data_IF_999190117190
#
_entry.id   IF_999190117190
#
_cell.length_a   1.000
_cell.length_b   1.000
_cell.length_c   1.000
_cell.angle_alpha   90.00
_cell.angle_beta   90.00
_cell.angle_gamma   90.00
#
_symmetry.space_group_name_H-M   'P 1'
#
loop_
_entity.id
_entity.type
_entity.pdbx_description
1 polymer ?
#
# COMPACT_ATOMS: atom_id res chain seq x y z
N UNK A 1 -30.46 24.61 16.01
CA UNK A 1 -29.27 24.05 16.92
C UNK A 1 -28.30 24.28 15.96
N UNK A 2 -26.67 24.56 15.85
CA UNK A 2 -25.77 25.04 14.93
C UNK A 2 -25.25 23.75 14.88
N UNK A 3 -25.34 23.23 13.22
CA UNK A 3 -24.98 21.60 13.45
C UNK A 3 -23.04 22.21 12.61
N UNK A 4 -22.66 21.62 13.81
CA UNK A 4 -21.02 21.90 13.38
C UNK A 4 -20.28 20.80 12.71
N UNK A 5 -19.85 20.96 11.83
CA UNK A 5 -19.55 20.16 10.43
C UNK A 5 -18.18 19.97 11.22
N UNK A 6 -18.27 18.41 11.50
CA UNK A 6 -17.61 17.30 11.86
C UNK A 6 -16.52 17.24 10.81
N UNK A 7 -15.18 16.79 10.85
CA UNK A 7 -13.82 16.67 10.11
C UNK A 7 -13.13 15.47 10.34
N UNK A 8 -12.77 14.35 9.81
CA UNK A 8 -11.73 13.72 10.03
C UNK A 8 -10.27 13.96 10.59
N UNK A 9 -9.49 13.51 11.76
CA UNK A 9 -8.91 14.32 12.09
C UNK A 9 -7.66 12.93 11.17
N UNK A 10 -7.89 12.45 10.31
CA UNK A 10 -6.83 11.04 9.58
C UNK A 10 -6.52 11.85 8.47
N UNK A 11 -7.82 11.99 7.62
CA UNK A 11 -7.94 12.52 6.38
C UNK A 11 -8.67 14.32 5.61
N UNK A 12 -9.16 14.63 6.84
CA UNK A 12 -9.76 15.97 6.66
C UNK A 12 -11.26 15.54 5.98
N UNK A 13 -11.62 14.37 5.56
CA UNK A 13 -12.52 14.12 5.24
C UNK A 13 -14.57 14.45 5.97
N UNK A 14 -15.10 14.67 5.34
CA UNK A 14 -16.53 15.29 6.35
C UNK A 14 -17.28 13.82 6.88
N UNK A 15 -17.77 13.76 8.22
CA UNK A 15 -17.90 12.78 8.73
C UNK A 15 -19.75 13.47 9.03
N UNK A 16 -20.28 12.52 8.51
CA UNK A 16 -21.78 12.15 9.25
C UNK A 16 -21.57 11.15 10.11
N UNK A 17 -22.30 12.75 11.58
CA UNK A 17 -22.17 11.88 12.70
C UNK A 17 -23.37 12.15 13.21
N UNK A 18 -23.97 10.81 13.66
CA UNK A 18 -25.46 11.22 14.40
C UNK A 18 -24.97 11.74 15.69
N UNK A 19 -25.86 12.59 16.10
CA UNK A 19 -25.80 13.36 17.75
C UNK A 19 -25.49 12.64 18.25
N UNK A 20 -25.99 11.37 18.75
CA UNK A 20 -25.62 10.15 19.81
C UNK A 20 -24.83 9.64 19.61
N UNK A 21 -23.73 9.47 18.81
CA UNK A 21 -22.78 8.63 18.29
C UNK A 21 -20.97 9.41 19.26
N UNK A 22 -20.21 8.34 20.21
CA UNK A 22 -19.28 8.67 20.66
C UNK A 22 -18.11 8.44 19.66
N UNK A 23 -18.40 7.55 18.72
CA UNK A 23 -17.29 7.26 18.52
C UNK A 23 -17.44 7.51 16.64
N UNK A 24 -17.18 8.40 15.98
CA UNK A 24 -17.70 7.89 14.21
C UNK A 24 -16.58 7.07 13.66
N UNK A 25 -16.60 6.16 12.85
CA UNK A 25 -15.56 5.54 11.97
C UNK A 25 -15.33 6.63 10.77
N UNK A 26 -14.41 7.23 10.44
CA UNK A 26 -14.26 7.56 9.11
C UNK A 26 -14.07 6.40 7.45
N UNK A 27 -15.52 7.04 6.78
CA UNK A 27 -15.98 5.81 6.01
C UNK A 27 -14.66 5.55 4.51
N UNK A 28 -14.31 6.95 4.42
CA UNK A 28 -12.67 6.95 3.64
C UNK A 28 -11.61 6.06 4.26
N UNK A 29 -11.33 6.99 5.59
CA UNK A 29 -9.93 6.19 5.57
C UNK A 29 -9.35 5.10 6.48
N UNK A 30 -10.54 4.90 7.33
CA UNK A 30 -10.85 3.93 8.88
C UNK A 30 -10.82 4.38 9.71
N UNK A 31 -10.05 5.40 9.55
CA UNK A 31 -10.05 5.88 11.13
C UNK A 31 -11.35 6.55 12.19
N UNK A 32 -11.05 6.15 13.27
CA UNK A 32 -12.32 6.02 14.50
C UNK A 32 -11.88 7.61 15.02
N UNK A 33 -13.01 8.41 15.24
CA UNK A 33 -12.77 9.64 15.64
C UNK A 33 -13.78 9.89 17.32
N UNK A 34 -13.13 10.01 18.30
CA UNK A 34 -14.14 10.10 19.45
C UNK A 34 -14.45 11.53 19.48
N UNK A 35 -15.74 11.68 19.78
CA UNK A 35 -16.38 13.09 19.61
C UNK A 35 -16.58 13.35 20.97
N UNK A 36 -15.82 14.56 21.60
CA UNK A 36 -15.98 14.85 22.94
C UNK A 36 -17.47 15.43 23.04
N UNK A 37 -18.38 15.27 23.49
CA UNK A 37 -19.25 16.10 23.87
C UNK A 37 -18.90 16.99 24.89
N UNK A 38 -19.22 18.80 24.08
CA UNK A 38 -18.88 19.66 24.58
C UNK A 38 -19.81 19.43 25.29
N UNK A 39 -19.50 19.37 27.26
CA UNK A 39 -19.98 19.46 27.96
C UNK A 39 -20.69 20.76 28.50
N UNK A 40 -21.92 21.32 28.49
CA UNK A 40 -22.66 22.35 28.29
C UNK A 40 -22.13 23.68 29.36
N UNK A 41 -21.75 24.56 29.44
CA UNK A 41 -20.75 25.43 30.69
C UNK A 41 -21.51 25.16 31.68
N UNK A 42 -20.50 24.99 32.61
CA UNK A 42 -20.78 24.89 34.02
C UNK A 42 -22.19 26.15 34.40
N UNK A 43 -23.23 26.07 34.76
CA UNK A 43 -23.97 27.16 35.39
C UNK A 43 -23.39 28.40 36.11
N UNK A 44 -23.94 29.13 36.10
CA UNK A 44 -23.03 29.99 37.28
C UNK A 44 -23.32 29.74 38.59
N UNK A 45 -22.58 29.57 39.43
CA UNK A 45 -22.79 28.84 40.50
C UNK A 45 -23.18 30.35 41.41
N UNK A 46 -24.71 29.97 42.09
CA UNK A 46 -24.73 31.14 42.70
C UNK A 46 -24.05 31.14 43.84
N UNK A 47 -23.55 32.70 44.05
CA UNK A 47 -22.71 33.07 45.13
C UNK A 47 -22.96 32.59 46.54
N UNK A 48 -22.43 31.92 47.10
CA UNK A 48 -22.76 31.32 48.78
C UNK A 48 -22.99 32.84 49.38
N UNK A 49 -24.41 32.64 50.01
CA UNK A 49 -24.23 33.62 51.20
C UNK A 49 -23.49 32.85 52.59
N UNK A 50 -22.99 33.44 53.13
CA UNK A 50 -22.64 33.25 53.89
C UNK A 50 -23.09 32.41 55.39
N UNK A 51 -23.16 31.41 55.83
CA UNK A 51 -24.06 30.58 56.67
C UNK A 51 -23.09 30.44 57.74
N UNK A 52 -23.76 30.91 58.74
CA UNK A 52 -22.57 30.29 60.10
C UNK A 52 -22.32 29.19 60.90
N UNK A 53 -21.75 28.79 61.00
CA UNK A 53 -20.68 26.97 61.30
C UNK A 53 -22.13 26.50 62.08
N UNK A 54 -23.09 25.13 61.53
CA UNK A 54 -23.73 24.34 62.20
C UNK A 54 -22.78 22.93 62.67
N UNK A 55 -22.93 22.25 63.51
CA UNK A 55 -22.18 21.16 64.10
C UNK A 55 -23.11 20.16 63.49
N UNK A 56 -22.41 19.31 62.54
CA UNK A 56 -23.28 18.14 62.40
C UNK A 56 -22.76 16.94 62.99
N UNK A 57 -23.75 16.48 63.49
CA UNK A 57 -23.86 14.76 64.65
C UNK A 57 -23.65 13.81 63.09
N UNK A 58 -23.01 12.59 63.01
CA UNK A 58 -23.23 11.52 61.82
C UNK A 58 -23.99 10.59 62.67
N UNK A 59 -25.16 10.30 61.57
CA UNK A 59 -26.22 9.20 61.52
C UNK A 59 -25.26 7.96 60.32
N UNK A 60 -25.08 7.18 61.17
CA UNK A 60 -24.58 6.05 60.36
C UNK A 60 -25.98 4.82 60.46
N UNK A 61 -26.70 4.57 59.31
CA UNK A 61 -27.50 3.94 58.82
C UNK A 61 -26.80 2.71 58.33
N UNK A 62 -26.84 1.46 58.94
CA UNK A 62 -26.10 -0.14 58.57
C UNK A 62 -26.97 -0.94 57.50
N UNK A 63 -26.44 -1.15 56.61
CA UNK A 63 -26.91 -2.15 55.45
C UNK A 63 -27.08 -3.73 55.86
N UNK A 64 -28.54 -3.75 55.27
CA UNK A 64 -29.33 -5.02 55.49
C UNK A 64 -28.37 -6.19 54.40
N UNK A 65 -27.62 -7.25 55.10
CA UNK A 65 -27.29 -8.18 54.53
C UNK A 65 -28.23 -9.12 53.85
N UNK A 66 -28.54 -9.59 52.56
CA UNK A 66 -29.35 -10.51 51.82
C UNK A 66 -28.26 -11.84 51.70
N UNK A 67 -29.13 -12.94 51.98
CA UNK A 67 -28.04 -14.39 52.09
C UNK A 67 -28.66 -15.14 50.79
N UNK A 68 -26.96 -14.96 50.16
CA UNK A 68 -27.10 -16.10 48.66
C UNK A 68 -25.79 -16.67 48.91
N UNK A 69 -26.04 -17.74 49.82
CA UNK A 69 -24.81 -18.87 49.86
C UNK A 69 -24.94 -20.11 50.00
N UNK A 70 -24.60 -20.50 48.35
CA UNK A 70 -24.83 -22.34 48.04
C UNK A 70 -24.23 -22.16 46.73
N UNK A 71 -23.49 -21.77 46.28
CA UNK A 71 -23.17 -21.73 44.29
C UNK A 71 -21.90 -21.65 44.03
N UNK A 72 -21.25 -20.52 44.84
CA UNK A 72 -20.48 -19.76 44.35
C UNK A 72 -18.64 -20.51 44.06
N UNK A 73 -18.65 -21.60 45.74
CA UNK A 73 -17.51 -21.85 46.06
C UNK A 73 -17.02 -22.88 44.83
N UNK A 74 -17.31 -23.32 43.96
CA UNK A 74 -16.98 -24.53 43.02
C UNK A 74 -16.65 -23.71 41.51
N UNK A 75 -16.79 -22.35 41.40
CA UNK A 75 -16.95 -21.32 40.26
C UNK A 75 -15.33 -20.96 40.77
N UNK A 76 -14.94 -20.47 41.49
CA UNK A 76 -14.06 -19.07 42.06
C UNK A 76 -12.31 -19.76 42.22
N UNK A 77 -12.34 -21.53 42.25
CA UNK A 77 -10.86 -22.28 42.38
C UNK A 77 -10.61 -22.68 40.95
N UNK A 78 -11.74 -22.89 40.43
CA UNK A 78 -11.37 -23.88 38.64
C UNK A 78 -11.49 -22.34 37.74
N UNK A 79 -12.20 -20.96 37.77
CA UNK A 79 -11.79 -20.12 36.73
C UNK A 79 -10.84 -19.64 36.86
N UNK A 80 -9.61 -19.37 38.01
CA UNK A 80 -8.68 -18.41 37.54
C UNK A 80 -7.65 -19.76 36.95
N UNK A 81 -7.78 -21.20 37.14
CA UNK A 81 -6.69 -22.07 36.67
C UNK A 81 -6.91 -22.06 35.10
N UNK A 82 -8.18 -22.26 34.79
CA UNK A 82 -8.45 -22.27 33.37
C UNK A 82 -8.52 -21.03 32.38
N UNK A 83 -8.76 -19.93 33.42
CA UNK A 83 -7.86 -18.40 32.86
C UNK A 83 -6.28 -18.45 32.06
N UNK A 84 -5.64 -18.63 33.62
CA UNK A 84 -4.19 -18.79 33.82
C UNK A 84 -3.77 -19.78 32.67
N UNK A 85 -4.07 -20.77 32.41
CA UNK A 85 -3.91 -22.05 31.32
C UNK A 85 -3.94 -21.59 30.49
N UNK A 86 -5.40 -20.88 29.98
CA UNK A 86 -5.57 -20.61 28.65
C UNK A 86 -4.34 -19.57 28.23
N UNK A 87 -4.12 -18.46 29.08
CA UNK A 87 -3.35 -17.32 28.83
C UNK A 87 -2.02 -17.75 28.81
N UNK A 88 -1.51 -18.87 29.69
CA UNK A 88 -0.37 -19.44 29.31
C UNK A 88 -0.02 -20.28 28.02
N UNK A 89 -1.09 -20.84 27.55
CA UNK A 89 -1.27 -21.81 26.37
C UNK A 89 -0.93 -20.91 25.43
N UNK A 90 -1.91 -19.76 25.08
CA UNK A 90 -2.52 -18.65 23.86
C UNK A 90 -0.96 -18.33 24.38
N UNK A 91 -0.25 -17.47 25.36
CA UNK A 91 1.29 -16.59 25.26
C UNK A 91 2.31 -17.89 24.93
N UNK A 92 1.97 -18.82 24.90
CA UNK A 92 3.29 -20.35 24.85
C UNK A 92 2.79 -20.43 23.56
N UNK A 93 1.89 -20.67 23.04
CA UNK A 93 1.00 -20.90 21.44
C UNK A 93 2.19 -19.76 20.28
N UNK A 94 1.38 -18.35 20.96
CA UNK A 94 2.02 -17.20 20.07
C UNK A 94 3.75 -16.98 19.88
N UNK A 95 4.10 -17.34 21.66
CA UNK A 95 5.81 -17.37 21.68
C UNK A 95 6.61 -18.09 20.44
N UNK A 96 5.61 -19.69 20.91
CA UNK A 96 6.21 -21.21 20.45
C UNK A 96 6.44 -20.53 18.45
N UNK A 97 5.73 -19.94 17.67
CA UNK A 97 5.41 -19.59 16.80
C UNK A 97 6.28 -18.83 16.08
N UNK A 98 6.25 -17.40 17.08
CA UNK A 98 7.20 -16.03 16.75
C UNK A 98 8.48 -16.77 16.76
N UNK A 99 8.87 -17.61 17.53
CA UNK A 99 10.34 -18.61 18.07
C UNK A 99 10.64 -19.12 17.01
N UNK A 100 10.26 -19.74 16.34
CA UNK A 100 10.12 -21.00 15.10
C UNK A 100 10.38 -20.39 14.30
N UNK A 101 9.52 -18.98 13.52
CA UNK A 101 9.45 -17.83 12.41
C UNK A 101 10.85 -17.40 12.56
N UNK A 102 11.36 -16.94 13.63
CA UNK A 102 12.33 -16.17 14.08
C UNK A 102 13.84 -16.85 13.93
N UNK A 103 13.36 -18.22 14.42
CA UNK A 103 14.80 -19.49 13.79
C UNK A 103 15.15 -19.57 12.46
N UNK A 104 13.85 -19.38 11.82
CA UNK A 104 13.88 -20.41 10.23
C UNK A 104 14.34 -18.84 9.58
N UNK A 105 13.71 -17.79 10.13
CA UNK A 105 14.56 -16.75 9.26
C UNK A 105 15.66 -16.12 9.53
N UNK A 106 16.70 -16.01 10.58
CA UNK A 106 18.03 -15.85 10.97
C UNK A 106 18.56 -16.96 10.42
N UNK A 107 18.23 -18.54 9.98
CA UNK A 107 19.13 -19.21 9.88
C UNK A 107 20.31 -19.35 8.00
N UNK A 108 19.09 -18.57 7.07
CA UNK A 108 19.72 -18.44 5.82
C UNK A 108 20.31 -16.78 6.14
N UNK A 109 20.74 -15.94 6.76
CA UNK A 109 21.13 -14.77 6.46
C UNK A 109 23.12 -14.73 6.65
N UNK A 110 23.86 -15.19 5.91
CA UNK A 110 24.98 -14.59 6.21
C UNK A 110 25.32 -13.93 7.41
N UNK A 111 26.23 -13.82 8.63
CA UNK A 111 26.06 -13.20 9.24
C UNK A 111 27.36 -11.93 8.59
N UNK A 112 26.50 -10.77 8.49
CA UNK A 112 26.91 -9.21 7.37
C UNK A 112 25.33 -8.73 6.77
N UNK A 113 24.33 -9.46 6.60
CA UNK A 113 23.44 -9.09 5.64
C UNK A 113 23.05 -7.64 6.63
N UNK A 114 22.93 -6.19 6.28
CA UNK A 114 22.06 -5.60 7.32
C UNK A 114 20.80 -5.46 7.32
N UNK A 115 20.13 -5.54 8.44
CA UNK A 115 18.61 -5.62 8.78
C UNK A 115 18.47 -4.16 8.46
N UNK A 116 17.27 -4.06 7.20
CA UNK A 116 16.09 -3.11 6.71
C UNK A 116 15.08 -3.56 6.64
N UNK A 117 13.55 -2.63 6.56
CA UNK A 117 12.57 -2.74 5.74
C UNK A 117 12.62 -2.17 4.54
N UNK A 118 11.96 -2.95 4.09
CA UNK A 118 11.54 -1.89 3.11
C UNK A 118 10.18 -1.68 2.98
N UNK A 119 10.69 0.06 2.64
CA UNK A 119 9.29 0.96 3.07
C UNK A 119 8.76 1.88 1.73
N UNK A 120 9.48 1.62 0.27
CA UNK A 120 8.45 2.19 -0.51
C UNK A 120 7.55 1.06 -1.65
N UNK A 121 6.68 1.72 -1.93
CA UNK A 121 5.51 0.39 -2.25
C UNK A 121 6.13 -0.28 -3.69
N UNK A 122 6.09 0.06 -4.81
CA UNK A 122 6.43 -0.37 -6.06
C UNK A 122 8.43 -0.06 -6.22
N UNK A 123 9.29 -1.09 -6.37
CA UNK A 123 10.54 -1.08 -6.22
C UNK A 123 11.07 -0.72 -7.85
N UNK A 124 11.84 0.38 -7.82
CA UNK A 124 12.32 0.88 -9.36
C UNK A 124 13.60 -0.30 -9.95
N UNK A 125 13.54 -0.81 -11.06
CA UNK A 125 14.47 -1.82 -11.50
C UNK A 125 14.98 -1.12 -12.53
N UNK A 126 16.02 -1.10 -12.93
CA UNK A 126 17.22 -0.96 -14.35
C UNK A 126 18.23 -1.24 -13.89
N UNK A 127 19.54 -1.35 -14.67
CA UNK A 127 20.67 -1.66 -15.01
C UNK A 127 22.03 -0.59 -14.08
N UNK A 128 22.03 0.03 -13.12
CA UNK A 128 22.26 1.08 -12.63
C UNK A 128 23.91 0.79 -12.55
N UNK A 129 24.70 -0.02 -12.63
CA UNK A 129 26.19 0.00 -12.57
C UNK A 129 26.56 -0.56 -13.94
N UNK A 130 26.00 -0.74 -14.55
CA UNK A 130 25.84 -1.04 -16.40
C UNK A 130 26.67 -2.82 -16.34
N UNK A 131 26.28 -3.99 -15.66
CA UNK A 131 27.07 -4.62 -15.64
C UNK A 131 25.82 -5.68 -16.28
N UNK A 132 24.83 -5.24 -16.94
CA UNK A 132 23.65 -6.05 -17.48
C UNK A 132 22.95 -6.83 -16.90
N UNK A 133 22.96 -6.98 -15.80
CA UNK A 133 22.00 -7.32 -14.47
C UNK A 133 21.07 -6.44 -14.21
N UNK A 134 19.86 -6.55 -13.87
CA UNK A 134 18.93 -5.40 -13.07
C UNK A 134 18.99 -5.79 -11.91
N UNK A 135 19.30 -3.93 -11.47
CA UNK A 135 18.95 -3.35 -10.12
C UNK A 135 17.92 -3.15 -9.93
N UNK A 136 18.08 -2.90 -8.13
CA UNK A 136 16.71 -2.70 -7.54
C UNK A 136 16.68 -1.13 -6.91
N UNK A 137 16.19 -0.40 -6.56
CA UNK A 137 16.23 0.70 -6.05
C UNK A 137 15.13 1.22 -5.26
N UNK A 138 15.41 2.07 -3.94
CA UNK A 138 13.84 2.16 -3.39
C UNK A 138 14.40 2.73 -2.14
N UNK A 139 12.76 2.64 -1.35
CA UNK A 139 13.45 3.54 0.10
C UNK A 139 13.48 2.33 0.82
N UNK A 140 14.51 1.99 1.98
CA UNK A 140 14.42 1.39 2.99
C UNK A 140 14.46 1.89 4.62
N UNK A 141 13.86 1.00 5.47
CA UNK A 141 14.18 1.56 6.86
C UNK A 141 15.29 0.51 7.40
N UNK A 142 16.31 1.23 7.73
CA UNK A 142 17.36 0.77 8.53
C UNK A 142 17.16 0.36 10.12
N UNK A 143 16.66 -0.39 10.58
CA UNK A 143 16.13 -0.81 11.65
C UNK A 143 16.98 -0.44 13.04
N UNK A 144 18.39 -0.72 12.32
CA UNK A 144 19.62 -0.50 13.82
C UNK A 144 19.53 0.77 13.75
N UNK A 145 19.41 1.66 13.20
CA UNK A 145 19.38 3.23 13.14
C UNK A 145 17.68 3.83 13.46
N UNK A 146 17.02 3.41 12.96
CA UNK A 146 15.39 3.93 12.66
C UNK A 146 15.44 5.20 11.39
N UNK A 147 16.62 5.03 11.24
CA UNK A 147 16.83 6.12 9.58
C UNK A 147 15.89 5.60 8.34
N UNK A 148 15.43 6.30 7.44
CA UNK A 148 15.06 6.16 5.88
C UNK A 148 16.18 6.13 5.37
N UNK A 149 16.28 5.39 4.36
CA UNK A 149 17.46 5.59 3.70
C UNK A 149 16.73 4.98 2.36
N UNK A 150 17.53 6.21 1.15
CA UNK A 150 17.33 5.56 -0.39
C UNK A 150 18.90 4.73 -0.61
N UNK A 151 18.28 3.56 -1.33
CA UNK A 151 19.00 2.35 -1.35
C UNK A 151 18.94 1.91 -2.44
N UNK A 152 20.60 1.23 -3.27
CA UNK A 152 20.26 0.06 -4.30
C UNK A 152 21.32 -0.56 -4.11
N UNK A 153 20.57 -2.08 -4.75
CA UNK A 153 21.14 -3.10 -4.59
C UNK A 153 21.48 -3.60 -6.08
N UNK A 154 22.72 -4.89 -6.12
CA UNK A 154 22.68 -5.25 -7.33
C UNK A 154 22.05 -6.07 -7.90
N UNK A 155 21.58 -6.71 -9.02
CA UNK A 155 21.00 -7.69 -9.57
C UNK A 155 21.57 -9.24 -9.35
N UNK A 156 22.93 -8.53 -9.40
CA UNK A 156 23.53 -9.84 -10.14
C UNK A 156 24.28 -11.02 -8.75
N UNK A 157 24.36 -9.98 -7.71
CA UNK A 157 24.71 -10.80 -6.08
C UNK A 157 23.81 -10.06 -4.94
N UNK A 158 22.94 -8.90 -5.21
CA UNK A 158 21.91 -8.80 -4.52
C UNK A 158 22.76 -7.63 -3.12
N UNK A 159 23.90 -7.60 -3.59
CA UNK A 159 24.98 -6.42 -2.70
C UNK A 159 24.23 -5.30 -2.63
N UNK A 160 24.55 -4.43 -1.81
CA UNK A 160 24.52 -2.86 -1.46
C UNK A 160 25.18 -1.82 -2.19
N UNK A 161 24.93 -1.54 -3.60
CA UNK A 161 25.44 -0.41 -4.00
C UNK A 161 25.90 0.58 -3.49
N UNK A 162 24.93 1.62 -3.21
CA UNK A 162 25.11 2.50 -2.58
C UNK A 162 23.95 3.12 -1.32
N UNK A 163 23.95 3.67 -0.68
CA UNK A 163 22.65 4.23 0.01
C UNK A 163 23.23 5.87 0.77
N UNK A 164 21.63 6.41 0.64
CA UNK A 164 21.88 7.91 1.02
C UNK A 164 20.95 7.78 2.29
N UNK A 165 21.48 8.35 3.62
CA UNK A 165 20.40 8.81 4.47
C UNK A 165 19.40 10.01 4.55
N UNK A 166 18.14 9.87 4.74
CA UNK A 166 17.39 10.46 4.48
C UNK A 166 17.07 11.34 5.64
N UNK A 167 17.42 10.52 6.59
CA UNK A 167 17.25 10.89 8.24
C UNK A 167 16.07 10.04 9.07
N UNK A 168 16.02 10.87 10.34
CA UNK A 168 15.01 10.00 11.22
C UNK A 168 13.51 9.81 10.58
N UNK A 169 12.96 7.89 10.47
CA UNK A 169 11.78 8.68 10.25
C UNK A 169 10.57 9.48 10.97
N UNK A 170 10.86 9.80 11.99
CA UNK A 170 9.94 10.08 12.73
C UNK A 170 10.15 11.86 12.77
N UNK A 171 11.02 12.41 11.65
CA UNK A 171 11.78 13.69 11.60
C UNK A 171 11.07 14.04 9.95
N UNK A 172 10.48 12.78 9.03
CA UNK A 172 10.02 13.44 8.22
C UNK A 172 8.53 13.46 7.87
N UNK A 173 8.34 14.52 7.04
CA UNK A 173 7.13 14.91 7.17
C UNK A 173 6.50 14.12 5.79
N UNK A 174 5.09 13.47 6.21
CA UNK A 174 4.74 12.56 5.32
C UNK A 174 4.87 11.56 5.26
N UNK A 175 4.74 10.76 4.34
CA UNK A 175 5.13 9.43 3.15
C UNK A 175 6.08 10.22 2.12
N UNK A 176 7.45 9.90 2.21
CA UNK A 176 8.31 10.67 1.08
C UNK A 176 7.91 9.56 -0.29
N UNK A 177 8.09 10.45 -1.51
CA UNK A 177 7.62 9.82 -2.59
C UNK A 177 8.52 9.69 -3.38
N UNK A 178 9.06 8.37 -4.32
CA UNK A 178 9.90 8.40 -5.09
C UNK A 178 9.27 8.55 -6.59
N UNK A 179 10.38 8.92 -7.33
CA UNK A 179 9.57 8.65 -8.81
C UNK A 179 11.72 8.59 -9.58
N UNK A 180 11.23 7.95 -10.72
CA UNK A 180 12.42 7.23 -11.85
C UNK A 180 12.16 7.73 -12.95
N UNK A 181 13.53 8.48 -13.51
CA UNK A 181 13.80 8.89 -14.99
C UNK A 181 14.93 7.94 -15.46
N UNK A 182 14.63 7.19 -16.27
CA UNK A 182 15.55 7.14 -17.52
C UNK A 182 15.91 8.08 -17.82
N UNK A 183 17.10 8.17 -18.41
CA UNK A 183 17.93 9.54 -18.58
C UNK A 183 18.42 8.73 -20.52
N UNK A 184 16.80 9.56 -21.35
CA UNK A 184 17.29 9.08 -22.80
C UNK A 184 18.78 9.18 -23.72
N UNK A 185 18.85 8.27 -23.99
CA UNK A 185 20.74 8.03 -24.96
C UNK A 185 21.37 8.12 -23.72
N UNK A 186 21.52 7.95 -22.66
CA UNK A 186 22.75 7.78 -21.57
C UNK A 186 22.63 6.03 -21.52
N UNK A 187 22.24 5.14 -22.10
CA UNK A 187 22.28 3.76 -21.90
C UNK A 187 20.94 2.86 -20.66
N UNK A 188 21.13 2.11 -21.01
CA UNK A 188 20.11 1.02 -19.87
C UNK A 188 20.66 1.50 -18.30
N UNK A 189 19.58 1.98 -17.78
CA UNK A 189 19.72 2.18 -16.14
C UNK A 189 20.29 3.22 -15.83
N UNK A 190 21.33 4.39 -16.52
CA UNK A 190 21.94 5.79 -16.47
C UNK A 190 20.35 6.12 -16.04
N UNK A 191 20.07 7.29 -14.92
CA UNK A 191 18.67 7.95 -14.73
C UNK A 191 18.84 8.66 -13.53
N UNK A 192 17.97 9.42 -13.33
CA UNK A 192 17.73 10.45 -12.08
C UNK A 192 16.53 9.67 -11.42
N UNK A 193 17.45 9.58 -9.87
CA UNK A 193 15.89 9.31 -8.88
C UNK A 193 15.24 10.64 -8.49
N UNK A 194 14.55 10.97 -8.07
CA UNK A 194 13.82 11.97 -7.59
C UNK A 194 12.89 11.55 -6.54
N UNK A 195 13.44 11.96 -5.22
CA UNK A 195 12.69 11.98 -3.85
C UNK A 195 12.18 13.58 -3.47
N UNK A 196 11.21 12.88 -3.23
CA UNK A 196 10.22 13.97 -2.79
C UNK A 196 10.10 14.28 -1.08
N UNK A 197 9.63 14.82 -0.09
CA UNK A 197 10.35 14.82 1.09
C UNK A 197 9.55 16.54 1.35
N UNK A 198 8.35 16.20 2.02
CA UNK A 198 7.64 17.54 2.74
C UNK A 198 7.60 18.47 1.15
N UNK A 199 8.35 19.70 1.23
CA UNK A 199 8.53 20.39 0.00
C UNK A 199 9.55 20.74 -0.89
N UNK A 200 10.89 19.44 -0.39
CA UNK A 200 11.59 19.42 -1.11
C UNK A 200 11.49 18.51 -2.06
N UNK A 201 11.97 18.51 -3.60
CA UNK A 201 12.36 17.48 -4.47
C UNK A 201 14.07 17.64 -4.96
N UNK A 202 14.42 16.02 -4.26
CA UNK A 202 15.42 15.93 -4.62
C UNK A 202 16.00 15.59 -5.55
N UNK A 203 16.91 15.45 -6.09
CA UNK A 203 17.39 14.32 -7.20
C UNK A 203 18.62 13.77 -7.24
N UNK A 204 18.88 12.11 -7.02
CA UNK A 204 19.95 11.38 -7.43
C UNK A 204 20.43 11.23 -8.62
N UNK A 205 21.51 10.49 -8.75
CA UNK A 205 22.16 10.24 -9.12
C UNK A 205 21.87 8.49 -9.30
N UNK A 206 21.32 7.92 -9.98
CA UNK A 206 21.43 6.72 -9.72
C UNK A 206 22.35 5.05 -9.74
N UNK A 207 23.42 5.11 -10.43
CA UNK A 207 24.54 4.99 -10.14
C UNK A 207 25.07 5.27 -9.03
N UNK A 208 25.59 6.17 -8.38
CA UNK A 208 26.15 6.62 -7.52
C UNK A 208 25.73 6.94 -6.12
N UNK A 209 24.27 7.28 -6.28
CA UNK A 209 23.52 7.95 -5.04
C UNK A 209 23.97 9.21 -5.04
N UNK A 210 24.62 10.09 -5.71
CA UNK A 210 24.93 11.22 -5.13
C UNK A 210 23.96 11.89 -5.47
N UNK A 211 23.39 13.31 -4.73
CA UNK A 211 22.69 14.48 -4.59
C UNK A 211 22.96 15.00 -5.98
N UNK A 212 22.35 15.35 -6.93
CA UNK A 212 22.53 16.20 -8.41
C UNK A 212 22.32 17.42 -8.23
N UNK A 213 20.66 18.09 -6.85
CA UNK A 213 20.24 18.64 -7.02
C UNK A 213 19.01 19.33 -6.22
N UNK A 214 18.84 19.76 -5.53
CA UNK A 214 17.56 20.33 -4.50
C UNK A 214 16.94 21.46 -4.84
N UNK A 215 15.56 21.36 -5.44
CA UNK A 215 14.41 22.08 -5.15
C UNK A 215 13.40 22.17 -4.42
N UNK A 216 13.29 23.42 -3.78
CA UNK A 216 11.88 23.73 -2.94
C UNK A 216 10.72 24.30 -3.79
N UNK A 217 9.88 23.22 -3.63
CA UNK A 217 7.97 23.83 -4.32
C UNK A 217 7.68 24.65 -3.58
N UNK A 218 6.67 25.54 -4.06
CA UNK A 218 5.96 26.28 -3.21
C UNK A 218 4.72 25.93 -2.69
N UNK A 219 4.25 24.54 -2.84
CA UNK A 219 3.66 23.77 -1.73
C UNK A 219 4.06 22.32 -2.10
N UNK A 220 3.05 21.11 -1.39
CA UNK A 220 3.45 19.64 -1.04
C UNK A 220 3.01 19.34 -3.43
N UNK A 221 3.87 18.21 -3.23
CA UNK A 221 4.06 17.89 -5.00
C UNK A 221 2.36 16.58 -4.86
N UNK A 222 1.70 17.23 -5.70
CA UNK A 222 0.51 16.72 -6.23
C UNK A 222 0.99 15.48 -7.27
N UNK A 223 1.30 15.99 -8.26
CA UNK A 223 1.86 15.05 -9.49
C UNK A 223 3.41 15.55 -9.84
N UNK A 224 3.89 14.71 -10.78
CA UNK A 224 5.03 15.04 -11.61
C UNK A 224 5.00 14.31 -13.31
N UNK A 225 5.37 15.00 -14.42
CA UNK A 225 4.94 14.64 -15.40
C UNK A 225 6.87 15.07 -16.19
N UNK A 226 7.02 14.37 -16.88
CA UNK A 226 8.17 14.54 -17.77
C UNK A 226 7.87 15.43 -18.93
N UNK A 227 8.38 16.36 -19.79
CA UNK A 227 8.51 17.19 -20.60
C UNK A 227 9.84 17.52 -21.21
N UNK A 228 10.44 16.42 -22.22
CA UNK A 228 11.87 16.41 -22.56
C UNK A 228 12.41 16.40 -21.25
N UNK A 229 14.21 17.70 -21.38
CA UNK A 229 14.41 17.86 -20.22
C UNK A 229 14.01 18.77 -18.78
N UNK A 230 12.87 18.80 -18.69
CA UNK A 230 12.31 19.73 -17.75
C UNK A 230 11.19 18.39 -17.46
N UNK A 231 10.45 18.86 -15.98
CA UNK A 231 10.10 18.02 -15.16
C UNK A 231 8.77 19.43 -15.27
N UNK A 232 7.10 18.87 -15.40
CA UNK A 232 6.66 19.73 -14.69
C UNK A 232 5.91 19.28 -13.61
N UNK A 233 6.13 20.25 -12.65
CA UNK A 233 5.43 19.44 -11.23
C UNK A 233 3.87 20.49 -10.96
N UNK A 234 3.07 19.48 -10.86
CA UNK A 234 1.77 20.47 -10.38
C UNK A 234 1.71 19.98 -8.48
N UNK A 235 1.65 21.23 -7.91
CA UNK A 235 1.39 21.57 -6.43
C UNK A 235 -0.11 21.46 -5.91
N UNK A 236 -0.25 21.05 -4.74
CA UNK A 236 -1.60 20.93 -4.39
C UNK A 236 -2.76 21.98 -4.05
N UNK A 237 -1.80 22.92 -4.47
CA UNK A 237 -2.39 24.42 -4.52
C UNK A 237 -2.60 24.73 -6.46
N UNK A 238 -2.79 23.85 -6.91
CA UNK A 238 -3.30 23.45 -8.39
C UNK A 238 -2.08 23.96 -8.97
N UNK A 239 -0.85 24.97 -8.64
CA UNK A 239 -0.13 25.18 -9.13
C UNK A 239 0.94 24.65 -9.98
N UNK A 240 1.09 24.80 -11.34
CA UNK A 240 1.84 23.92 -11.97
C UNK A 240 3.59 25.14 -12.30
N UNK A 241 4.58 24.18 -11.85
CA UNK A 241 6.15 24.18 -11.97
C UNK A 241 6.70 23.79 -12.76
N UNK A 242 7.93 24.50 -13.30
CA UNK A 242 8.70 23.76 -14.23
C UNK A 242 10.16 23.95 -14.04
N UNK A 243 10.79 22.48 -13.85
CA UNK A 243 11.75 22.07 -13.34
C UNK A 243 13.05 21.84 -14.51
N UNK A 244 14.23 22.17 -14.52
CA UNK A 244 14.96 22.11 -15.75
C UNK A 244 15.76 20.85 -14.68
N UNK A 245 15.86 19.36 -15.23
CA UNK A 245 16.47 17.86 -14.74
C UNK A 245 17.83 18.00 -14.89
N UNK A 246 18.51 19.20 -15.36
CA UNK A 246 20.38 19.31 -15.45
C UNK A 246 20.80 19.80 -14.32
N UNK A 247 19.34 20.88 -13.69
CA UNK A 247 19.69 21.73 -12.81
C UNK A 247 19.46 21.75 -11.47
N UNK A 248 18.21 21.63 -11.55
CA UNK A 248 17.21 22.21 -10.80
C UNK A 248 16.00 22.85 -10.60
N UNK A 249 16.46 24.21 -11.33
CA UNK A 249 16.17 25.37 -11.68
C UNK A 249 14.70 25.40 -11.77
N UNK A 250 13.97 26.10 -10.53
CA UNK A 250 12.46 26.22 -10.55
C UNK A 250 11.91 27.20 -11.80
N UNK A 251 11.12 27.15 -12.16
CA UNK A 251 10.40 28.31 -13.06
C UNK A 251 8.61 28.51 -12.86
N UNK A 252 7.69 29.01 -12.87
CA UNK A 252 6.48 29.50 -13.16
C UNK A 252 6.12 28.46 -14.77
N UNK A 253 5.28 27.38 -14.36
CA UNK A 253 4.93 26.80 -16.13
C UNK A 253 3.39 27.16 -16.32
N UNK A 254 2.92 27.13 -17.45
CA UNK A 254 1.61 27.09 -17.74
C UNK A 254 0.96 25.43 -17.29
N UNK A 255 -0.66 25.88 -16.71
CA UNK A 255 -1.41 24.87 -16.18
C UNK A 255 -1.63 23.70 -17.30
N UNK A 256 -1.80 24.12 -18.40
CA UNK A 256 -1.81 23.31 -19.65
C UNK A 256 -1.21 22.16 -19.49
N UNK A 257 -0.81 21.01 -19.74
CA UNK A 257 0.36 19.95 -19.73
C UNK A 257 0.02 20.19 -21.36
N UNK A 258 1.15 19.95 -21.58
CA UNK A 258 1.75 19.79 -23.13
C UNK A 258 2.02 18.29 -24.09
N UNK A 259 0.96 17.99 -24.76
CA UNK A 259 0.90 16.78 -25.41
C UNK A 259 1.68 15.98 -25.50
N UNK A 260 3.42 16.27 -25.17
CA UNK A 260 4.51 15.64 -24.94
C UNK A 260 4.80 15.10 -23.89
N UNK A 261 4.03 16.01 -22.58
CA UNK A 261 4.05 15.22 -21.14
C UNK A 261 4.10 13.85 -20.88
N UNK A 262 4.61 13.13 -20.37
CA UNK A 262 4.52 11.60 -19.91
C UNK A 262 4.76 11.32 -18.58
N UNK A 263 3.61 10.98 -17.85
CA UNK A 263 3.55 10.57 -16.55
C UNK A 263 4.99 10.30 -15.83
N UNK A 264 5.51 9.88 -14.53
CA UNK A 264 6.79 9.25 -14.54
C UNK A 264 6.19 8.36 -13.33
N UNK A 265 7.24 7.61 -13.64
CA UNK A 265 7.05 6.05 -12.61
C UNK A 265 7.44 6.46 -11.45
N UNK A 266 6.19 6.11 -10.25
CA UNK A 266 6.15 6.86 -9.02
C UNK A 266 6.42 5.47 -8.27
N UNK A 267 6.65 5.47 -6.90
CA UNK A 267 7.52 4.00 -5.73
C UNK A 267 5.71 4.03 -5.65
N UNK A 268 4.92 4.92 -5.53
CA UNK A 268 3.92 4.48 -5.14
C UNK A 268 2.92 3.24 -5.50
N UNK A 269 2.86 2.15 -4.45
CA UNK A 269 2.37 0.99 -4.33
C UNK A 269 1.66 0.99 -5.93
N UNK A 270 0.19 -0.27 -5.92
CA UNK A 270 -0.41 -0.36 -6.51
C UNK A 270 -1.86 0.54 -5.69
N UNK A 271 -1.79 1.58 -6.11
CA UNK A 271 -2.96 2.58 -6.32
C UNK A 271 -4.08 1.65 -5.91
N UNK A 272 -4.87 0.97 -4.95
CA UNK A 272 -6.30 0.22 -4.78
C UNK A 272 -6.95 0.80 -5.88
N UNK A 273 -6.70 -0.55 -7.07
CA UNK A 273 -7.85 -0.71 -8.39
C UNK A 273 -8.32 0.43 -8.44
N UNK A 274 -8.04 1.50 -10.06
CA UNK A 274 -8.04 2.17 -10.21
C UNK A 274 -9.95 1.81 -10.46
N UNK A 275 -10.38 2.98 -9.41
CA UNK A 275 -11.84 3.00 -8.41
C UNK A 275 -12.73 2.18 -10.10
N UNK A 276 -13.49 1.49 -9.67
CA UNK A 276 -15.22 0.87 -10.64
C UNK A 276 -15.17 1.66 -11.79
N UNK A 277 -15.23 2.73 -11.29
CA UNK A 277 -15.58 3.69 -12.66
C UNK A 277 -14.99 4.66 -13.24
N UNK A 278 -13.18 4.15 -12.97
CA UNK A 278 -11.94 4.69 -13.81
C UNK A 278 -12.01 3.91 -15.59
N UNK A 279 -12.23 2.76 -15.49
CA UNK A 279 -12.11 2.33 -16.77
C UNK A 279 -13.77 1.79 -17.37
N UNK A 280 -13.58 1.88 -18.33
CA UNK A 280 -14.75 1.61 -19.53
C UNK A 280 -15.61 0.41 -19.38
N UNK A 281 -15.30 -0.79 -18.19
CA UNK A 281 -16.50 -1.83 -17.65
C UNK A 281 -17.39 -1.61 -16.59
N UNK A 282 -18.74 -1.77 -17.16
CA UNK A 282 -19.66 -1.84 -15.94
C UNK A 282 -19.68 -2.38 -15.06
N UNK A 283 -20.09 -2.64 -13.94
CA UNK A 283 -19.96 -3.66 -12.64
C UNK A 283 -21.28 -4.99 -13.12
N UNK A 284 -21.72 -4.69 -14.61
CA UNK A 284 -23.08 -5.89 -14.66
C UNK A 284 -22.85 -5.91 -16.03
N UNK A 285 -21.60 -5.69 -17.12
CA UNK A 285 -21.89 -6.07 -17.78
C UNK A 285 -21.77 -7.15 -18.21
N UNK A 286 -21.78 -8.04 -17.60
CA UNK A 286 -21.30 -9.78 -18.37
C UNK A 286 -22.84 -10.45 -16.89
N UNK A 287 -24.24 -10.74 -17.75
CA UNK A 287 -25.06 -11.52 -16.92
C UNK A 287 -24.61 -12.17 -15.25
N UNK A 288 -23.77 -12.67 -15.40
CA UNK A 288 -23.22 -13.67 -14.59
C UNK A 288 -22.13 -13.42 -13.59
N UNK A 289 -21.66 -12.57 -13.91
CA UNK A 289 -20.18 -11.92 -13.24
C UNK A 289 -20.51 -10.29 -12.88
N UNK A 290 -19.95 -9.75 -12.09
CA UNK A 290 -19.74 -8.46 -10.89
C UNK A 290 -18.15 -8.37 -11.15
N UNK A 291 -18.17 -7.78 -12.35
CA UNK A 291 -17.10 -6.44 -12.33
C UNK A 291 -16.37 -5.86 -10.67
N UNK A 292 -15.05 -5.97 -10.41
CA UNK A 292 -14.47 -5.82 -8.88
C UNK A 292 -13.24 -4.76 -9.35
N UNK A 293 -12.95 -4.97 -10.53
CA UNK A 293 -11.64 -4.44 -10.62
C UNK A 293 -11.80 -4.94 -12.38
N UNK A 294 -10.97 -3.78 -12.80
CA UNK A 294 -10.52 -3.56 -14.03
C UNK A 294 -9.21 -3.22 -14.11
N UNK A 295 -7.66 -4.34 -14.99
CA UNK A 295 -6.43 -3.59 -15.03
C UNK A 295 -5.78 -2.97 -16.15
N UNK A 296 -5.38 -1.81 -15.96
CA UNK A 296 -4.71 -1.82 -17.16
C UNK A 296 -3.04 -0.61 -16.71
N UNK A 297 -2.09 -1.43 -17.21
CA UNK A 297 -0.96 -0.76 -17.10
C UNK A 297 -1.10 0.98 -17.07
N UNK A 298 -0.38 1.82 -16.02
CA UNK A 298 -0.26 3.07 -15.87
C UNK A 298 0.34 3.92 -17.15
N UNK A 299 1.02 3.80 -18.10
CA UNK A 299 1.38 3.99 -19.07
C UNK A 299 0.19 4.09 -20.17
N UNK A 300 -0.24 3.68 -20.11
CA UNK A 300 -1.57 3.04 -20.86
C UNK A 300 -2.56 4.22 -20.53
N UNK A 301 -2.71 4.33 -20.02
CA UNK A 301 -3.95 5.56 -19.40
C UNK A 301 -3.45 7.15 -19.60
N UNK A 302 -4.19 7.44 -19.71
CA UNK A 302 -4.05 8.97 -20.74
C UNK A 302 -3.48 10.00 -19.56
N UNK A 303 -2.51 11.28 -19.34
CA UNK A 303 -2.07 11.70 -18.52
C UNK A 303 -3.39 12.33 -18.23
N UNK A 304 -3.68 12.06 -16.63
CA UNK A 304 -4.69 13.49 -16.30
C UNK A 304 -3.91 14.09 -15.47
N UNK A 305 -3.83 15.70 -15.22
CA UNK A 305 -3.78 16.59 -14.37
C UNK A 305 -4.74 16.46 -13.63
N UNK A 306 -5.85 16.35 -13.56
CA UNK A 306 -7.19 16.90 -12.59
C UNK A 306 -7.29 15.30 -12.03
N UNK A 307 -7.88 15.31 -10.17
CA UNK A 307 -8.76 14.85 -9.94
C UNK A 307 -9.63 14.07 -10.55
N UNK A 308 -10.23 14.75 -11.22
CA UNK A 308 -11.79 14.47 -12.23
C UNK A 308 -11.56 12.44 -12.45
N UNK A 309 -12.68 12.09 -11.68
CA UNK A 309 -12.69 10.63 -11.80
C UNK A 309 -13.54 10.32 -13.53
N UNK A 310 -13.21 11.10 -14.46
CA UNK A 310 -13.38 10.29 -15.67
C UNK A 310 -12.85 9.07 -16.23
N UNK A 311 -14.00 7.62 -16.96
CA UNK A 311 -13.58 7.05 -17.60
C UNK A 311 -12.38 7.00 -18.39
N UNK A 312 -11.49 6.64 -18.11
CA UNK A 312 -10.30 6.52 -18.72
C UNK A 312 -10.55 5.24 -19.88
N UNK A 313 -10.08 5.23 -21.08
CA UNK A 313 -9.70 4.37 -22.15
C UNK A 313 -8.05 3.85 -21.70
N UNK A 314 -8.16 2.60 -21.01
CA UNK A 314 -6.84 2.02 -21.38
C UNK A 314 -6.39 1.40 -22.95
N UNK A 315 -5.08 1.75 -23.23
CA UNK A 315 -4.74 1.63 -24.89
C UNK A 315 -4.18 0.24 -25.28
N UNK A 316 -4.17 -0.65 -24.44
CA UNK A 316 -3.46 -2.10 -24.31
C UNK A 316 -4.97 -2.45 -24.74
N UNK A 317 -4.33 -3.69 -25.53
CA UNK A 317 -5.31 -4.28 -26.99
C UNK A 317 -6.32 -5.60 -26.05
N UNK A 318 -5.85 -6.17 -24.85
CA UNK A 318 -6.52 -7.07 -24.31
C UNK A 318 -6.96 -6.75 -22.48
N UNK A 319 -8.03 -6.57 -22.29
CA UNK A 319 -8.10 -5.98 -20.59
C UNK A 319 -8.32 -7.21 -20.27
N UNK A 320 -8.16 -7.07 -18.80
CA UNK A 320 -8.22 -7.76 -18.03
C UNK A 320 -9.01 -7.21 -16.79
N UNK A 321 -9.88 -8.12 -15.77
CA UNK A 321 -10.41 -7.49 -15.12
C UNK A 321 -10.67 -8.94 -13.85
N UNK A 322 -10.94 -8.44 -12.60
CA UNK A 322 -11.08 -9.29 -11.72
C UNK A 322 -12.59 -9.16 -11.46
N UNK A 323 -13.45 -10.55 -11.37
CA UNK A 323 -14.89 -10.93 -11.46
C UNK A 323 -15.30 -11.54 -9.76
N UNK A 324 -16.17 -11.11 -10.00
CA UNK A 324 -17.06 -12.53 -8.87
C UNK A 324 -18.71 -13.09 -9.47
N UNK A 325 -18.74 -13.85 -9.11
CA UNK A 325 -19.76 -13.96 -9.70
C UNK A 325 -21.05 -13.13 -9.15
N UNK A 326 -22.18 -12.90 -10.11
CA UNK A 326 -23.45 -12.09 -9.72
C UNK A 326 -24.40 -12.52 -8.76
N UNK A 327 -24.30 -13.77 -8.67
CA UNK A 327 -25.63 -14.79 -7.69
C UNK A 327 -24.90 -15.66 -7.10
N UNK A 328 -25.09 -15.71 -5.70
CA UNK A 328 -24.58 -16.82 -4.80
C UNK A 328 -23.64 -16.62 -4.49
N UNK A 329 -22.62 -17.54 -3.80
CA UNK A 329 -20.89 -17.29 -3.64
C UNK A 329 -19.91 -16.13 -4.07
N UNK A 330 -19.31 -15.55 -3.72
CA UNK A 330 -18.54 -14.31 -4.67
C UNK A 330 -17.32 -15.38 -5.21
N UNK A 331 -17.67 -16.28 -5.84
CA UNK A 331 -16.66 -17.21 -6.63
C UNK A 331 -15.27 -16.12 -7.47
N UNK A 332 -14.46 -15.97 -7.09
CA UNK A 332 -13.53 -14.85 -7.88
C UNK A 332 -12.82 -15.68 -9.15
N UNK A 333 -13.53 -14.76 -9.76
CA UNK A 333 -12.43 -15.04 -11.48
C UNK A 333 -11.47 -13.95 -11.98
N UNK A 334 -10.29 -14.33 -12.37
CA UNK A 334 -9.83 -13.28 -13.87
C UNK A 334 -10.61 -13.75 -14.98
N UNK A 335 -10.61 -12.46 -15.79
CA UNK A 335 -11.31 -12.38 -16.59
C UNK A 335 -10.92 -11.66 -17.98
N UNK A 336 -10.22 -11.70 -19.07
CA UNK A 336 -10.04 -11.77 -20.14
C UNK A 336 -11.33 -11.23 -21.09
N UNK A 337 -10.94 -9.97 -21.63
CA UNK A 337 -11.92 -9.17 -22.54
C UNK A 337 -11.34 -8.22 -23.62
N UNK A 338 -11.89 -8.19 -24.38
CA UNK A 338 -11.79 -7.64 -26.18
C UNK A 338 -12.28 -6.17 -25.48
N UNK A 339 -11.24 -5.29 -25.50
CA UNK A 339 -11.26 -3.31 -25.12
C UNK A 339 -12.23 -3.05 -25.55
N UNK A 340 -12.27 -3.10 -27.49
CA UNK A 340 -13.56 -2.39 -28.36
C UNK A 340 -14.70 -2.88 -27.96
N UNK A 341 -15.28 -4.10 -28.16
CA UNK A 341 -16.37 -4.95 -27.96
C UNK A 341 -16.55 -5.43 -26.89
N UNK A 342 -16.01 -5.17 -25.61
CA UNK A 342 -16.37 -5.53 -24.34
C UNK A 342 -16.56 -7.38 -24.37
N UNK A 343 -15.97 -7.94 -25.40
CA UNK A 343 -16.53 -8.91 -25.60
C UNK A 343 -15.44 -9.97 -24.75
N UNK A 344 -16.05 -10.97 -23.80
CA UNK A 344 -15.28 -11.91 -23.10
C UNK A 344 -14.29 -12.77 -24.02
N UNK A 345 -13.52 -13.01 -23.85
CA UNK A 345 -12.14 -14.19 -24.50
C UNK A 345 -12.19 -15.40 -23.86
N UNK A 346 -11.89 -14.96 -22.65
CA UNK A 346 -11.61 -16.22 -21.71
C UNK A 346 -12.24 -15.97 -19.91
N UNK A 347 -12.14 -16.71 -19.03
CA UNK A 347 -12.49 -16.74 -17.89
C UNK A 347 -11.84 -17.85 -17.39
N UNK A 348 -11.31 -17.48 -16.17
CA UNK A 348 -10.21 -18.41 -15.23
C UNK A 348 -10.86 -18.36 -13.45
N UNK A 349 -11.39 -19.30 -12.93
CA UNK A 349 -11.27 -18.98 -11.77
C UNK A 349 -9.82 -18.91 -10.56
N UNK A 350 -10.14 -18.05 -9.58
CA UNK A 350 -8.49 -17.81 -9.19
C UNK A 350 -8.60 -18.74 -8.15
N UNK A 351 -9.53 -19.56 -7.42
CA UNK A 351 -8.97 -20.55 -6.48
C UNK A 351 -9.34 -22.11 -7.34
N UNK A 352 -9.19 -23.02 -6.28
CA UNK A 352 -9.39 -24.32 -7.01
C UNK A 352 -10.68 -24.43 -7.79
N UNK A 353 -10.48 -25.21 -8.48
CA UNK A 353 -11.72 -25.15 -9.68
C UNK A 353 -13.13 -25.70 -8.52
N UNK A 354 -14.05 -25.77 -8.80
CA UNK A 354 -15.13 -25.75 -8.00
C UNK A 354 -15.47 -25.43 -6.65
N UNK A 355 -14.13 -24.45 -5.95
CA UNK A 355 -14.19 -24.08 -4.95
C UNK A 355 -14.86 -23.08 -4.26
N UNK A 356 -15.55 -22.66 -3.24
CA UNK A 356 -16.41 -21.82 -2.76
C UNK A 356 -15.52 -20.41 -2.46
N UNK A 357 -14.09 -20.76 -2.28
CA UNK A 357 -12.88 -19.73 -1.52
C UNK A 357 -13.67 -18.36 -2.19
N UNK A 358 -13.37 -17.34 -1.60
CA UNK A 358 -13.17 -16.10 -2.15
C UNK A 358 -11.72 -15.49 -2.28
N UNK A 359 -11.83 -14.23 -2.78
CA UNK A 359 -10.26 -13.72 -2.36
C UNK A 359 -10.48 -12.84 -1.81
N UNK A 360 -9.56 -12.54 -0.77
CA UNK A 360 -9.79 -11.29 0.33
C UNK A 360 -10.06 -9.98 -0.24
N UNK A 361 -10.82 -9.00 0.38
CA UNK A 361 -11.03 -8.15 0.43
C UNK A 361 -10.21 -6.91 0.13
N UNK A 362 -9.78 -5.71 0.13
CA UNK A 362 -9.01 -4.62 1.03
C UNK A 362 -7.56 -4.04 0.36
N UNK A 363 -6.88 -4.57 1.02
CA UNK A 363 -5.18 -4.52 0.52
C UNK A 363 -4.84 -5.91 0.28
N UNK A 364 -5.88 -6.81 0.26
CA UNK A 364 -5.17 -8.88 0.00
C UNK A 364 -6.03 -8.88 -1.74
N UNK A 365 -6.64 -7.61 -2.37
CA UNK A 365 -7.17 -7.54 -3.39
C UNK A 365 -5.82 -8.35 -4.68
N UNK A 366 -6.70 -8.43 -5.91
CA UNK A 366 -5.99 -9.29 -7.15
C UNK A 366 -5.37 -7.55 -7.45
N UNK A 367 -3.95 -7.90 -8.19
CA UNK A 367 -3.09 -7.11 -8.52
C UNK A 367 -2.65 -7.54 -9.90
N UNK A 368 -2.73 -6.98 -11.03
CA UNK A 368 -1.85 -7.36 -12.55
C UNK A 368 -0.65 -6.32 -13.30
N UNK A 369 0.41 -7.22 -13.43
CA UNK A 369 1.42 -6.60 -14.08
C UNK A 369 1.19 -7.20 -15.18
N UNK A 370 1.16 -6.25 -16.83
CA UNK A 370 1.32 -7.16 -18.00
C UNK A 370 3.21 -7.14 -18.24
N UNK A 371 3.30 -8.18 -19.10
CA UNK A 371 4.38 -7.86 -19.96
C UNK A 371 4.69 -7.42 -21.06
N UNK A 372 4.97 -6.39 -21.24
CA UNK A 372 5.36 -5.59 -22.21
C UNK A 372 6.38 -5.32 -23.59
N UNK A 373 7.38 -6.41 -23.13
CA UNK A 373 8.56 -6.43 -23.79
C UNK A 373 8.26 -7.39 -24.82
N UNK A 374 6.61 -8.61 -24.85
CA UNK A 374 5.87 -9.43 -25.66
C UNK A 374 4.96 -8.56 -26.45
N UNK A 375 4.63 -9.36 -27.59
CA UNK A 375 3.52 -8.43 -28.08
C UNK A 375 2.19 -9.05 -27.29
N UNK A 376 1.27 -8.07 -27.48
CA UNK A 376 0.06 -7.92 -26.22
C UNK A 376 -0.79 -9.13 -26.43
N UNK A 377 -0.90 -9.67 -27.94
CA UNK A 377 -1.68 -11.11 -28.45
C UNK A 377 -0.81 -12.74 -27.69
N UNK A 378 0.53 -12.22 -27.08
CA UNK A 378 1.16 -13.53 -26.72
C UNK A 378 1.97 -12.89 -25.74
N UNK A 379 1.24 -11.77 -24.99
CA UNK A 379 1.88 -11.51 -23.56
C UNK A 379 0.90 -11.91 -22.54
N UNK A 380 1.99 -12.27 -21.08
CA UNK A 380 1.99 -12.68 -20.04
C UNK A 380 1.51 -12.04 -19.33
N UNK A 381 0.87 -12.11 -18.23
CA UNK A 381 0.71 -10.74 -17.23
C UNK A 381 0.86 -11.72 -15.86
N UNK A 382 0.93 -10.82 -14.84
CA UNK A 382 1.22 -11.64 -13.54
C UNK A 382 0.21 -10.91 -12.57
N UNK A 383 -0.32 -12.22 -11.66
CA UNK A 383 -1.37 -11.91 -10.41
C UNK A 383 -0.82 -11.70 -9.52
N UNK A 384 -1.05 -10.64 -8.07
CA UNK A 384 -0.95 -11.55 -7.01
C UNK A 384 -2.57 -11.35 -6.72
N UNK A 385 -2.37 -12.37 -5.85
CA UNK A 385 -3.86 -13.00 -5.24
C UNK A 385 -3.83 -13.12 -3.50
N UNK A 386 -4.40 -12.87 -2.65
CA UNK A 386 -4.93 -14.19 -1.14
C UNK A 386 -6.22 -14.51 -1.24
N UNK A 387 -5.98 -16.11 -1.46
CA UNK A 387 -7.35 -16.54 -1.07
C UNK A 387 -7.81 -16.48 0.17
N UNK A 388 -9.09 -16.21 0.47
CA UNK A 388 -10.02 -15.90 1.64
C UNK A 388 -9.64 -17.11 2.62
N UNK A 389 -8.97 -16.78 4.26
CA UNK A 389 -8.40 -18.28 4.95
C UNK A 389 -7.42 -18.30 4.94
N UNK A 390 -6.61 -17.98 3.75
CA UNK A 390 -5.05 -18.10 3.80
C UNK A 390 -4.02 -16.96 4.36
N UNK A 391 -3.28 -17.11 4.51
CA UNK A 391 -2.27 -15.80 4.91
C UNK A 391 -1.05 -15.57 4.18
N UNK A 392 -1.36 -16.05 3.19
CA UNK A 392 -0.08 -16.07 2.14
C UNK A 392 -0.82 -15.75 0.47
N UNK A 393 0.33 -14.69 0.53
CA UNK A 393 -0.20 -14.09 -1.19
C UNK A 393 0.59 -15.43 -2.33
N UNK A 394 -0.33 -15.52 -3.30
CA UNK A 394 -0.23 -16.22 -4.40
C UNK A 394 0.28 -15.85 -5.59
N UNK A 395 1.39 -15.74 -6.16
CA UNK A 395 1.69 -15.56 -7.28
C UNK A 395 2.01 -16.11 -8.19
N UNK A 396 0.83 -15.58 -9.49
CA UNK A 396 0.81 -16.53 -10.95
C UNK A 396 0.57 -15.68 -11.92
N UNK A 397 1.67 -16.25 -12.80
CA UNK A 397 2.03 -15.88 -14.23
C UNK A 397 0.73 -16.92 -14.99
N UNK A 398 0.32 -15.75 -16.24
CA UNK A 398 -0.63 -16.57 -16.62
C UNK A 398 -0.62 -15.83 -18.48
N UNK A 399 -0.78 -16.67 -19.14
CA UNK A 399 -1.40 -16.05 -20.63
C UNK A 399 -2.79 -15.63 -20.83
N UNK A 400 -1.96 -14.11 -21.17
CA UNK A 400 -3.07 -12.92 -21.96
C UNK A 400 -4.42 -13.56 -22.81
N UNK A 401 -3.82 -14.74 -23.90
CA UNK A 401 -4.68 -15.68 -24.68
C UNK A 401 -5.27 -16.19 -24.74
N UNK A 402 -5.74 -16.70 -23.30
CA UNK A 402 -5.92 -17.72 -23.12
C UNK A 402 -6.75 -17.73 -21.11
N UNK A 403 -5.74 -16.95 -20.95
CA UNK A 403 -5.75 -17.04 -19.32
C UNK A 403 -5.38 -18.56 -18.88
N UNK A 404 -4.92 -19.25 -19.20
CA UNK A 404 -4.40 -20.85 -18.75
C UNK A 404 -2.79 -20.32 -17.98
N UNK A 405 -2.86 -20.33 -16.80
CA UNK A 405 -1.86 -20.49 -15.62
C UNK A 405 -0.65 -21.53 -16.34
N UNK A 406 0.40 -20.56 -16.01
CA UNK A 406 1.99 -21.14 -16.66
C UNK A 406 2.43 -21.46 -15.66
N UNK A 407 2.86 -21.29 -14.17
CA UNK A 407 3.39 -21.18 -12.78
C UNK A 407 2.50 -20.36 -11.81
N UNK A 408 2.83 -20.84 -10.47
CA UNK A 408 1.63 -20.30 -9.56
C UNK A 408 2.96 -20.22 -8.24
N UNK A 409 3.29 -19.45 -7.53
CA UNK A 409 4.05 -19.85 -6.02
C UNK A 409 2.96 -19.05 -5.20
N UNK A 410 3.40 -19.65 -3.95
CA UNK A 410 2.89 -19.39 -2.40
C UNK A 410 3.39 -18.39 -1.57
N UNK A 411 4.12 -17.10 -1.45
CA UNK A 411 4.85 -16.39 -0.91
C UNK A 411 4.22 -16.72 0.29
N UNK A 412 5.89 -17.10 1.60
CA UNK A 412 6.03 -17.35 3.09
C UNK A 412 5.20 -16.33 3.28
N UNK A 413 4.39 -16.53 4.78
CA UNK A 413 3.73 -15.66 5.02
C UNK A 413 4.84 -14.34 6.01
N UNK A 414 4.10 -13.26 6.37
CA UNK A 414 4.72 -12.31 6.88
C UNK A 414 3.08 -11.90 7.03
N UNK A 415 3.29 -11.52 8.81
CA UNK A 415 2.28 -11.40 9.51
C UNK A 415 1.74 -9.91 9.01
N UNK A 416 0.14 -9.72 8.72
CA UNK A 416 -0.22 -8.36 8.18
C UNK A 416 0.21 -7.78 6.94
N UNK A 417 1.18 -8.35 6.57
CA UNK A 417 2.10 -8.03 4.75
C UNK A 417 0.43 -8.05 3.96
N UNK A 418 0.70 -7.41 2.78
CA UNK A 418 0.33 -6.74 1.53
C UNK A 418 1.55 -7.12 0.21
N UNK A 419 0.75 -7.12 -0.65
CA UNK A 419 1.75 -6.75 -1.85
C UNK A 419 1.61 -5.66 -2.26
N UNK A 420 2.56 -4.81 -1.74
CA UNK A 420 2.80 -3.13 -1.62
C UNK A 420 3.43 -2.58 -3.15
N UNK A 421 3.51 -3.76 -3.75
CA UNK A 421 3.96 -3.62 -4.93
C UNK A 421 4.17 -4.58 -5.76
N UNK A 422 4.27 -4.37 -7.41
CA UNK A 422 4.99 -5.45 -8.08
C UNK A 422 5.89 -4.31 -9.13
N UNK A 423 7.22 -5.24 -9.80
CA UNK A 423 7.84 -5.03 -11.04
C UNK A 423 8.56 -6.24 -11.65
N UNK A 424 7.80 -5.94 -13.23
CA UNK A 424 8.54 -6.67 -13.99
C UNK A 424 9.99 -6.29 -14.45
N UNK A 425 11.00 -7.51 -14.56
CA UNK A 425 12.57 -6.94 -14.74
C UNK A 425 12.55 -8.10 -16.01
N UNK A 426 13.82 -8.24 -16.66
CA UNK A 426 14.14 -8.68 -17.70
C UNK A 426 14.06 -10.36 -17.43
N UNK A 427 14.15 -10.98 -16.26
CA UNK A 427 14.51 -12.26 -16.06
C UNK A 427 13.47 -12.10 -14.53
N UNK A 428 13.37 -11.22 -14.10
CA UNK A 428 12.82 -11.52 -12.79
C UNK A 428 12.05 -10.59 -12.69
N UNK A 429 10.55 -11.45 -11.44
CA UNK A 429 9.42 -10.22 -11.13
C UNK A 429 10.15 -9.97 -9.41
N UNK A 430 9.67 -8.72 -9.33
CA UNK A 430 10.22 -8.18 -8.08
C UNK A 430 8.94 -8.10 -7.61
N UNK A 431 8.35 -8.39 -5.89
CA UNK A 431 7.05 -8.72 -5.40
C UNK A 431 7.44 -7.70 -3.58
N UNK A 432 6.99 -6.94 -3.71
CA UNK A 432 7.08 -6.56 -2.65
C UNK A 432 5.87 -6.67 -1.42
N UNK A 433 5.79 -7.93 -0.59
CA UNK A 433 5.60 -8.39 0.51
C UNK A 433 5.58 -7.89 2.03
N UNK A 434 4.97 -7.24 2.36
CA UNK A 434 5.08 -6.29 3.41
C UNK A 434 6.16 -5.49 3.59
N UNK A 435 7.77 -5.98 4.52
CA UNK A 435 8.98 -5.70 4.77
C UNK A 435 9.58 -6.00 3.93
N UNK A 436 9.20 -7.07 3.50
CA UNK A 436 10.24 -7.80 2.19
C UNK A 436 10.29 -7.46 0.93
N UNK A 437 10.96 -7.80 0.28
CA UNK A 437 10.88 -7.87 -1.22
C UNK A 437 11.59 -9.62 -1.88
N UNK A 438 10.32 -9.74 -2.78
CA UNK A 438 11.11 -11.54 -3.15
C UNK A 438 11.36 -10.96 -4.36
N UNK A 439 12.25 -11.70 -5.26
CA UNK A 439 12.82 -11.70 -6.60
C UNK A 439 12.60 -13.18 -7.41
N UNK A 440 11.32 -13.24 -7.39
CA UNK A 440 11.02 -14.30 -8.12
C UNK A 440 11.49 -14.43 -9.71
N UNK A 441 11.71 -15.58 -10.12
CA UNK A 441 12.33 -16.52 -11.65
C UNK A 441 11.08 -16.19 -12.28
N UNK A 442 10.97 -15.51 -13.76
CA UNK A 442 9.89 -15.43 -14.55
C UNK A 442 9.80 -16.78 -15.17
N UNK A 443 10.72 -17.47 -15.68
CA UNK A 443 10.09 -19.00 -16.06
C UNK A 443 9.65 -19.40 -15.15
N UNK A 444 9.62 -19.84 -14.06
CA UNK A 444 9.10 -20.74 -12.99
C UNK A 444 8.41 -20.08 -11.77
N UNK A 445 9.10 -19.14 -11.53
CA UNK A 445 8.45 -18.38 -10.66
C UNK A 445 9.42 -19.02 -9.01
N UNK A 446 10.30 -19.38 -8.99
CA UNK A 446 11.17 -19.92 -7.98
C UNK A 446 11.85 -18.53 -7.59
N UNK A 447 11.61 -18.82 -6.24
CA UNK A 447 12.64 -17.57 -5.35
C UNK A 447 14.14 -17.40 -5.67
N UNK A 448 14.22 -16.57 -6.36
CA UNK A 448 16.50 -16.12 -6.52
C UNK A 448 16.74 -15.45 -5.72
N UNK A 449 15.70 -15.01 -4.81
CA UNK A 449 16.24 -14.19 -3.50
C UNK A 449 15.57 -12.96 -2.56
N UNK A 450 15.97 -12.75 -2.06
CA UNK A 450 15.34 -12.05 -0.62
C UNK A 450 16.03 -10.65 -0.13
N UNK A 451 15.31 -9.41 -0.31
CA UNK A 451 15.75 -8.47 0.08
C UNK A 451 15.21 -7.78 1.48
N UNK A 452 15.44 -7.68 2.31
CA UNK A 452 14.83 -6.94 3.79
C UNK A 452 13.94 -7.78 4.74
N UNK A 453 13.63 -7.40 5.74
CA UNK A 453 12.86 -8.06 6.50
C UNK A 453 13.26 -7.72 8.33
N UNK A 454 13.26 -8.73 8.96
CA UNK A 454 13.42 -8.25 10.83
C UNK A 454 14.44 -9.45 10.89
#
# INVERSE_FOLDING_TARGET
MAIVKLVCQGCGARLDADSNMCVVTCQYCGTSNALQHQQAPPQPRPQPQQIPPQQFQAQIKPARASKIVGRILLGTLLLPILITGFVVFVINRSVTQFAEDLSEGMSGFAAGQERFMWRSGRPFVADFDADGNQDVFGIILNTAEQTLQLAAYSGADWSQLWAVDIGPQSSIPGQPALYFHEDEGQGQGQGTALLFVGTALRAYDTKTGAERWVTNLPDKLQSVVRDGQSLLVTSIDESVSAIDTSTGKLSPAAADLPASAVAMRSDEGFELIPKEDTLDLSSNQFDDLRIRAAFCPPQDLPPSSSRTNRPQSCAYLVGVAFATRAKGSEVPYLLGYERETKAERWRVQLTPAGSLATVEGGFSQPRVIFDRNTPSDQSDAYLSFTPAGESNAHIRRFSLADGASEWEVELQPSPAANIDGMVLGDESLFVVYGTRMHILDLADGSERARLGGF
#
